data_IF_805849618486
#
_entry.id   IF_805849618486
#
_cell.length_a   1.000
_cell.length_b   1.000
_cell.length_c   1.000
_cell.angle_alpha   90.00
_cell.angle_beta   90.00
_cell.angle_gamma   90.00
#
_symmetry.space_group_name_H-M   'P 1'
#
loop_
_entity.id
_entity.type
_entity.pdbx_description
1 polymer ?
#
# COMPACT_ATOMS: atom_id res chain seq x y z
N UNK A 1 6.02 -16.85 -19.42
CA UNK A 1 4.68 -15.84 -20.02
C UNK A 1 3.45 -15.96 -19.75
N UNK A 2 3.23 -17.44 -20.54
CA UNK A 2 1.81 -18.02 -20.80
C UNK A 2 1.94 -18.90 -19.25
N UNK A 3 3.18 -19.42 -18.23
CA UNK A 3 2.70 -20.14 -17.07
C UNK A 3 2.21 -19.28 -15.66
N UNK A 4 2.54 -17.88 -16.01
CA UNK A 4 2.07 -17.17 -14.90
C UNK A 4 0.27 -16.76 -15.79
N UNK A 5 -0.11 -15.92 -16.61
CA UNK A 5 -0.63 -15.75 -17.34
C UNK A 5 -2.18 -17.07 -16.79
N UNK A 6 -1.91 -18.04 -16.66
CA UNK A 6 -2.18 -19.35 -16.85
C UNK A 6 -2.93 -19.33 -15.42
N UNK A 7 -2.73 -18.71 -14.47
CA UNK A 7 -2.93 -18.75 -13.10
C UNK A 7 -3.98 -17.73 -12.69
N UNK A 8 -4.70 -17.12 -13.78
CA UNK A 8 -5.54 -16.26 -13.02
C UNK A 8 -5.59 -14.98 -12.97
N UNK A 9 -4.08 -14.44 -12.87
CA UNK A 9 -3.60 -12.71 -12.43
C UNK A 9 -3.96 -12.25 -13.13
N UNK A 10 -4.61 -12.33 -14.73
CA UNK A 10 -4.75 -11.38 -15.63
C UNK A 10 -3.32 -10.99 -16.24
N UNK A 11 -4.25 -9.07 -16.37
CA UNK A 11 -3.32 -8.30 -16.76
C UNK A 11 -1.81 -7.94 -16.03
N UNK A 12 -1.68 -8.19 -14.67
CA UNK A 12 -1.30 -8.28 -13.71
C UNK A 12 0.07 -8.79 -13.90
N UNK A 13 -0.28 -9.96 -14.47
CA UNK A 13 1.18 -11.18 -15.24
C UNK A 13 2.25 -10.49 -15.32
N UNK A 14 2.25 -9.76 -16.37
CA UNK A 14 3.59 -8.90 -16.81
C UNK A 14 4.20 -7.80 -15.57
N UNK A 15 3.24 -7.38 -14.78
CA UNK A 15 4.02 -6.75 -13.04
C UNK A 15 4.68 -8.01 -12.84
N UNK A 16 4.16 -8.95 -12.12
CA UNK A 16 5.08 -10.27 -11.80
C UNK A 16 5.61 -10.27 -12.52
N UNK A 17 6.16 -10.99 -13.47
CA UNK A 17 7.30 -11.86 -14.26
C UNK A 17 7.96 -10.53 -14.06
N UNK A 18 7.55 -8.78 -14.43
CA UNK A 18 8.80 -7.94 -14.31
C UNK A 18 9.33 -7.83 -12.91
N UNK A 19 8.60 -7.68 -11.73
CA UNK A 19 8.90 -7.87 -10.20
C UNK A 19 10.13 -8.99 -10.03
N UNK A 20 9.56 -10.20 -10.97
CA UNK A 20 10.55 -11.61 -10.32
C UNK A 20 11.49 -11.43 -10.98
N UNK A 21 11.97 -10.59 -12.26
CA UNK A 21 13.25 -10.54 -13.09
C UNK A 21 14.01 -9.19 -12.55
N UNK A 22 13.48 -7.75 -12.24
CA UNK A 22 13.62 -7.14 -11.18
C UNK A 22 14.82 -7.78 -9.98
N UNK A 23 14.23 -8.78 -9.03
CA UNK A 23 14.72 -9.02 -7.77
C UNK A 23 15.80 -10.71 -8.18
N UNK A 24 15.42 -11.32 -9.34
CA UNK A 24 16.29 -12.64 -9.68
C UNK A 24 17.86 -11.78 -9.85
N UNK A 25 17.66 -10.87 -10.76
CA UNK A 25 18.48 -10.05 -11.59
C UNK A 25 19.77 -9.10 -10.73
N UNK A 26 18.99 -9.01 -8.99
CA UNK A 26 19.38 -7.44 -8.27
C UNK A 26 19.54 -6.64 -8.81
N UNK A 27 18.63 -6.09 -9.66
CA UNK A 27 18.62 -4.73 -10.22
C UNK A 27 17.83 -3.99 -9.20
N UNK A 28 17.06 -4.60 -8.61
CA UNK A 28 15.99 -4.27 -7.10
C UNK A 28 16.26 -4.96 -5.84
N UNK A 29 17.16 -4.19 -5.05
CA UNK A 29 17.36 -5.60 -3.90
C UNK A 29 16.00 -5.21 -2.78
N UNK A 30 15.75 -5.87 -2.34
CA UNK A 30 14.70 -5.81 -1.15
C UNK A 30 15.10 -5.73 0.22
N UNK A 31 16.89 -6.02 0.37
CA UNK A 31 16.94 -5.96 1.69
C UNK A 31 17.65 -4.44 1.54
N UNK A 32 18.02 -3.88 1.01
CA UNK A 32 18.47 -2.57 0.56
C UNK A 32 17.24 -1.81 0.83
N UNK A 33 16.07 -1.54 -0.56
CA UNK A 33 14.85 -1.34 0.67
C UNK A 33 14.59 -1.35 1.83
N UNK A 34 14.35 -1.96 2.45
CA UNK A 34 14.02 -2.77 3.37
C UNK A 34 14.90 -1.71 4.39
N UNK A 35 15.90 -1.69 4.46
CA UNK A 35 16.96 -0.95 5.16
C UNK A 35 17.21 0.73 5.30
N UNK A 36 16.22 1.38 4.32
CA UNK A 36 16.13 2.85 4.16
C UNK A 36 14.82 3.33 4.83
N UNK A 37 15.00 4.31 4.92
CA UNK A 37 13.91 5.25 5.59
C UNK A 37 12.51 4.89 5.36
N UNK A 38 11.66 4.95 5.83
CA UNK A 38 9.85 4.47 5.56
C UNK A 38 9.55 5.20 4.06
N UNK A 39 9.95 6.48 4.66
CA UNK A 39 9.90 7.55 2.97
C UNK A 39 10.62 7.27 1.63
N UNK A 40 11.67 6.69 1.88
CA UNK A 40 12.44 6.57 0.65
C UNK A 40 12.58 4.32 0.84
N UNK A 41 12.33 3.90 1.81
CA UNK A 41 11.19 2.49 1.19
C UNK A 41 10.15 2.48 0.41
N UNK A 42 8.94 3.75 0.54
CA UNK A 42 8.50 3.65 -0.02
C UNK A 42 8.29 4.12 -1.32
N UNK A 43 8.98 4.95 -2.07
CA UNK A 43 9.56 5.06 -2.94
C UNK A 43 10.47 4.28 -4.09
N UNK A 44 10.99 3.73 -2.95
CA UNK A 44 12.25 2.28 -4.20
C UNK A 44 10.84 1.39 -4.39
N UNK A 45 9.80 0.65 -3.03
CA UNK A 45 8.32 -0.45 -3.60
C UNK A 45 8.19 0.38 -5.25
N UNK A 46 7.85 1.51 -4.90
CA UNK A 46 7.08 2.22 -5.96
C UNK A 46 8.03 1.92 -7.17
N UNK A 47 9.24 1.75 -7.25
CA UNK A 47 9.67 1.64 -9.19
C UNK A 47 8.82 0.49 -9.73
N UNK A 48 8.68 -0.66 -8.73
CA UNK A 48 8.29 -1.64 -9.60
C UNK A 48 7.19 -1.84 -10.45
N UNK A 49 6.92 -2.11 -11.28
CA UNK A 49 6.13 -1.93 -12.13
C UNK A 49 4.61 -2.62 -11.78
N UNK A 50 3.39 -1.96 -11.50
CA UNK A 50 2.06 -2.39 -11.20
C UNK A 50 2.24 -1.98 -9.31
N UNK A 51 3.54 -1.16 -8.80
CA UNK A 51 3.28 -0.52 -7.47
C UNK A 51 3.39 0.44 -6.90
N UNK A 52 1.50 0.97 -7.17
CA UNK A 52 1.46 1.82 -6.45
C UNK A 52 1.18 2.61 -4.99
N UNK A 53 1.29 3.82 -4.58
CA UNK A 53 1.37 4.13 -3.64
C UNK A 53 0.70 3.22 -2.24
N UNK A 54 -0.60 2.45 -2.46
CA UNK A 54 -1.40 2.09 -1.76
C UNK A 54 -0.68 0.10 -1.73
N UNK A 55 -0.23 0.07 -2.74
CA UNK A 55 0.72 -1.54 -2.78
C UNK A 55 1.58 -1.37 -1.70
N UNK A 56 2.68 -0.05 -2.18
CA UNK A 56 3.96 0.03 -1.63
C UNK A 56 3.66 0.05 -0.17
N UNK A 57 2.79 1.03 0.51
CA UNK A 57 2.67 1.16 1.94
C UNK A 57 2.37 -0.36 2.20
N UNK A 58 1.32 -0.68 1.61
CA UNK A 58 0.89 -2.53 2.59
C UNK A 58 2.07 -3.45 2.45
N UNK A 59 3.16 -3.40 1.21
CA UNK A 59 4.15 -4.09 1.28
C UNK A 59 5.29 -3.79 2.76
N UNK A 60 5.44 -2.30 2.55
CA UNK A 60 6.58 -1.67 3.61
C UNK A 60 6.33 -1.96 5.42
N UNK A 61 4.82 -1.85 5.46
CA UNK A 61 4.01 -2.29 6.48
C UNK A 61 4.06 -4.11 7.06
N UNK A 62 3.91 -4.90 5.78
CA UNK A 62 3.84 -5.99 5.98
C UNK A 62 5.41 -7.11 5.90
N UNK A 63 5.72 -6.61 5.40
CA UNK A 63 7.14 -6.90 5.41
C UNK A 63 8.48 -6.33 5.62
N UNK A 64 8.22 -5.38 5.90
CA UNK A 64 9.51 -4.77 6.39
C UNK A 64 9.10 -3.60 7.79
N UNK A 65 8.35 -3.56 8.84
CA UNK A 65 8.28 -3.47 9.93
C UNK A 65 8.05 -1.53 9.65
N UNK A 66 7.47 -1.15 8.53
CA UNK A 66 7.71 0.52 8.40
C UNK A 66 6.06 1.13 8.87
N UNK A 67 6.37 1.17 10.30
CA UNK A 67 4.87 1.58 10.68
C UNK A 67 4.40 2.89 10.29
N UNK A 68 4.96 3.91 9.96
CA UNK A 68 4.49 4.92 9.42
C UNK A 68 4.03 4.75 8.13
N UNK A 69 3.29 3.48 7.27
CA UNK A 69 2.92 3.24 6.38
C UNK A 69 0.96 3.81 6.55
N UNK A 70 0.70 4.03 5.94
CA UNK A 70 -0.96 4.35 5.50
C UNK A 70 -1.62 3.86 4.22
N UNK A 71 -2.00 2.75 4.01
CA UNK A 71 -2.34 2.27 2.99
C UNK A 71 -3.92 2.67 2.67
N UNK A 72 -4.05 3.59 1.68
CA UNK A 72 -5.66 3.68 1.45
C UNK A 72 -5.75 2.71 0.47
N UNK A 73 -7.37 2.27 0.83
CA UNK A 73 -7.68 1.50 -0.32
C UNK A 73 -9.23 2.57 0.15
N UNK A 74 -10.33 1.34 -1.26
CA UNK A 74 -11.67 2.17 -0.89
C UNK A 74 -12.16 1.81 0.36
N UNK A 75 -12.04 1.14 1.07
CA UNK A 75 -12.24 1.22 2.74
C UNK A 75 -11.99 1.67 3.89
N UNK A 76 -10.73 1.71 3.61
CA UNK A 76 -9.64 2.89 4.42
C UNK A 76 -10.01 4.11 3.68
N UNK A 77 -10.39 4.32 2.51
CA UNK A 77 -11.23 6.13 2.06
C UNK A 77 -11.96 6.59 2.66
N UNK A 78 -13.36 4.80 2.72
CA UNK A 78 -14.22 5.25 3.14
C UNK A 78 -14.38 5.54 4.68
N UNK A 79 -13.55 5.04 5.78
CA UNK A 79 -13.47 5.03 7.04
C UNK A 79 -12.76 6.44 7.75
N UNK A 80 -12.09 6.88 6.51
CA UNK A 80 -11.33 8.05 6.66
C UNK A 80 -12.60 9.44 6.20
N UNK A 81 -13.22 9.03 5.70
CA UNK A 81 -14.25 10.24 5.03
C UNK A 81 -15.26 10.12 6.31
N UNK A 82 -16.07 9.08 6.53
CA UNK A 82 -16.74 8.77 7.49
C UNK A 82 -16.06 9.11 8.68
N UNK A 83 -15.01 9.39 9.38
CA UNK A 83 -14.52 9.95 10.66
C UNK A 83 -13.96 10.82 10.88
N UNK A 84 -13.31 11.40 9.17
CA UNK A 84 -12.11 12.84 9.67
C UNK A 84 -12.36 13.46 8.45
N UNK A 85 -12.62 13.04 7.04
CA UNK A 85 -12.51 14.04 6.12
C UNK A 85 -13.65 14.19 5.28
N UNK A 86 -13.51 15.53 4.78
CA UNK A 86 -14.99 15.13 3.82
C UNK A 86 -14.61 14.11 2.44
N UNK A 87 -15.90 13.97 1.52
CA UNK A 87 -16.12 12.76 0.98
C UNK A 87 -15.03 13.15 -0.50
N UNK A 88 -14.47 14.33 -0.59
CA UNK A 88 -14.04 14.59 -1.79
C UNK A 88 -12.68 14.73 -1.75
N UNK A 89 -11.76 14.21 -0.72
CA UNK A 89 -10.48 14.57 -0.36
C UNK A 89 -9.94 13.33 -0.90
N UNK A 90 -8.32 13.73 -1.89
CA UNK A 90 -7.46 12.84 -3.05
C UNK A 90 -7.03 11.96 -1.38
N UNK A 91 -6.76 10.46 -2.46
CA UNK A 91 -6.00 9.35 -1.78
C UNK A 91 -4.82 9.90 -1.21
N UNK A 92 -3.83 10.45 -1.90
CA UNK A 92 -2.25 11.28 -1.35
C UNK A 92 -2.76 11.97 -0.20
N UNK A 93 -3.68 12.77 -0.35
CA UNK A 93 -4.29 13.72 1.06
C UNK A 93 -4.69 13.00 2.44
N UNK A 94 -5.55 11.64 1.77
CA UNK A 94 -5.85 10.96 3.11
C UNK A 94 -4.92 10.10 3.42
N UNK A 95 -3.81 9.67 2.51
CA UNK A 95 -2.55 9.31 3.22
C UNK A 95 -1.69 10.29 3.96
N UNK A 96 -1.69 11.57 3.74
CA UNK A 96 -0.76 12.63 4.42
C UNK A 96 -1.10 12.48 5.66
N UNK A 97 -2.54 12.92 5.75
CA UNK A 97 -3.64 13.05 7.17
C UNK A 97 -2.95 11.99 8.01
N UNK A 98 -3.75 10.45 7.81
CA UNK A 98 -3.06 9.61 8.77
C UNK A 98 -2.18 9.40 8.77
N UNK A 99 -1.01 9.57 8.07
CA UNK A 99 0.48 9.48 8.70
C UNK A 99 0.85 10.71 9.69
N UNK A 100 0.16 12.14 9.22
CA UNK A 100 0.04 13.24 10.66
C UNK A 100 -0.43 13.10 11.61
N UNK A 101 -1.62 11.84 11.86
CA UNK A 101 -2.29 12.06 12.91
C UNK A 101 -2.05 11.15 13.65
N UNK A 102 -1.53 9.77 12.87
CA UNK A 102 -1.36 8.71 13.86
C UNK A 102 0.05 8.66 14.13
N UNK A 103 1.28 8.87 13.18
CA UNK A 103 2.88 9.02 13.60
C UNK A 103 2.97 7.32 13.47
N UNK A 104 4.19 7.44 13.85
CA UNK A 104 4.43 5.61 13.84
C UNK A 104 3.16 4.67 14.16
N UNK A 105 2.35 4.86 15.00
CA UNK A 105 1.30 3.99 14.89
C UNK A 105 0.55 4.10 13.54
N UNK A 106 0.25 4.57 12.43
CA UNK A 106 -0.28 4.78 11.15
C UNK A 106 -0.71 3.31 11.14
N UNK A 107 0.49 2.28 10.70
CA UNK A 107 0.10 1.25 10.13
C UNK A 107 -0.87 0.87 11.22
N UNK A 108 -1.00 0.35 12.30
CA UNK A 108 -1.48 -0.47 13.07
C UNK A 108 -3.55 0.22 13.10
N UNK A 109 -3.09 2.12 12.99
CA UNK A 109 -4.43 2.67 13.32
C UNK A 109 -5.11 2.25 12.24
N UNK A 110 -4.64 2.15 11.02
CA UNK A 110 -4.98 1.67 9.43
C UNK A 110 -5.69 0.27 9.37
N UNK A 111 -4.65 -0.64 9.71
CA UNK A 111 -5.53 -2.28 10.14
C UNK A 111 -6.92 -2.33 10.71
N UNK A 112 -7.09 -1.39 11.77
CA UNK A 112 -8.20 -1.32 12.78
C UNK A 112 -9.25 -0.49 11.83
N UNK A 113 -8.79 0.52 11.36
CA UNK A 113 -10.05 1.19 10.30
C UNK A 113 -10.64 0.40 8.92
N UNK A 114 -9.85 -0.29 8.78
CA UNK A 114 -9.77 -1.42 7.35
C UNK A 114 -10.72 -2.36 7.85
N UNK A 115 -10.19 -2.97 8.93
CA UNK A 115 -11.34 -3.91 9.47
C UNK A 115 -12.97 -3.93 9.66
N UNK A 116 -12.99 -2.50 10.95
CA UNK A 116 -14.33 -2.12 11.36
C UNK A 116 -15.20 -1.37 9.69
N UNK A 117 -14.25 -0.77 8.74
CA UNK A 117 -15.14 -0.43 7.61
C UNK A 117 -15.78 -1.55 6.86
N UNK A 118 -15.00 -2.49 6.64
CA UNK A 118 -14.91 -3.77 5.30
C UNK A 118 -16.03 -4.83 6.14
N UNK A 119 -15.68 -4.52 7.63
CA UNK A 119 -16.76 -5.78 8.28
C UNK A 119 -18.16 -5.22 8.58
N UNK A 120 -18.05 -3.86 8.91
CA UNK A 120 -19.56 -3.02 8.99
C UNK A 120 -20.32 -2.68 7.70
N UNK A 121 -19.27 -3.03 6.52
CA UNK A 121 -19.76 -2.58 5.36
C UNK A 121 -20.13 -1.11 5.68
N UNK A 122 -19.14 0.45 6.00
CA UNK A 122 -19.97 1.42 6.15
C UNK A 122 -19.74 2.11 4.93
N UNK A 123 -20.75 3.22 4.54
CA UNK A 123 -21.29 3.66 3.36
C UNK A 123 -21.24 5.32 3.99
N UNK A 124 -20.94 6.08 2.18
CA UNK A 124 -20.38 7.41 2.77
C UNK A 124 -21.84 7.68 2.16
N UNK A 125 -22.78 8.94 2.50
CA UNK A 125 -23.96 9.37 1.64
C UNK A 125 -23.09 10.29 0.49
#
# INVERSE_FOLDING_TARGET
MEEIEDLGVGFRAKYIIDAIKNVAEDTRNLEEIKSLSDDECHEGLKNFNGVGPKVSDCIMLFSMQKYSAFPVDVWVKRAMQFFYLAPDVSLPKIRAFGRNKFGDLSGFAQQYLFYYARENNIKID
#
